data_IF_292639189394
#
_entry.id   IF_292639189394
#
_cell.length_a   1.000
_cell.length_b   1.000
_cell.length_c   1.000
_cell.angle_alpha   90.00
_cell.angle_beta   90.00
_cell.angle_gamma   90.00
#
_symmetry.space_group_name_H-M   'P 1'
#
loop_
_entity.id
_entity.type
_entity.pdbx_description
1 polymer ?
#
# COMPACT_ATOMS: atom_id res chain seq x y z
N UNK A 1 9.79 -15.92 -3.03
CA UNK A 1 9.86 -14.51 -2.95
C UNK A 1 8.84 -13.78 -1.89
N UNK A 2 9.38 -12.79 -1.50
CA UNK A 2 8.63 -12.37 -0.63
C UNK A 2 7.96 -10.53 -0.87
N UNK A 3 6.40 -10.34 -0.87
CA UNK A 3 6.31 -8.79 -1.03
C UNK A 3 6.39 -8.87 -2.90
N UNK A 4 5.94 -9.19 -3.44
CA UNK A 4 5.52 -9.55 -4.82
C UNK A 4 3.83 -9.48 -4.83
N UNK A 5 3.52 -7.79 -5.73
CA UNK A 5 1.95 -7.02 -5.30
C UNK A 5 1.55 -7.53 -6.28
N UNK A 6 1.86 -8.22 -7.53
CA UNK A 6 1.08 -8.96 -8.54
C UNK A 6 0.79 -10.20 -8.04
N UNK A 7 0.40 -10.81 -7.71
CA UNK A 7 -0.15 -12.32 -6.56
C UNK A 7 -1.03 -13.01 -7.99
N UNK A 8 -1.52 -12.90 -9.26
CA UNK A 8 -2.17 -13.19 -9.90
C UNK A 8 -0.78 -14.06 -11.07
N UNK A 9 -0.06 -12.69 -11.23
CA UNK A 9 1.16 -13.55 -11.68
C UNK A 9 2.45 -14.32 -10.81
N UNK A 10 2.09 -13.93 -9.46
CA UNK A 10 3.00 -14.88 -8.78
C UNK A 10 2.73 -16.05 -8.69
N UNK A 11 1.25 -16.64 -8.51
CA UNK A 11 0.50 -18.11 -8.75
C UNK A 11 0.93 -18.78 -9.88
N UNK A 12 0.56 -17.98 -11.16
CA UNK A 12 0.97 -18.48 -12.56
C UNK A 12 2.49 -18.87 -12.44
N UNK A 13 3.32 -17.84 -12.79
CA UNK A 13 4.94 -18.68 -12.73
C UNK A 13 5.14 -19.96 -11.68
N UNK A 14 4.33 -19.57 -10.48
CA UNK A 14 4.43 -20.75 -9.45
C UNK A 14 4.32 -22.18 -9.57
N UNK A 15 2.77 -21.76 -10.74
CA UNK A 15 2.87 -23.15 -11.29
C UNK A 15 3.44 -24.00 -12.11
N UNK A 16 4.65 -23.29 -12.78
CA UNK A 16 5.59 -23.66 -13.58
C UNK A 16 6.97 -23.71 -13.60
N UNK A 17 7.15 -23.18 -12.28
CA UNK A 17 8.46 -23.32 -12.11
C UNK A 17 8.90 -23.70 -10.50
N UNK A 18 9.85 -24.05 -9.79
CA UNK A 18 10.44 -24.28 -8.80
C UNK A 18 10.33 -22.70 -8.15
N UNK A 19 9.08 -22.41 -7.86
CA UNK A 19 9.38 -21.17 -7.51
C UNK A 19 8.18 -20.58 -6.34
N UNK A 20 8.29 -20.49 -4.90
CA UNK A 20 7.23 -20.12 -4.16
C UNK A 20 7.33 -19.13 -3.22
N UNK A 21 6.27 -17.98 -2.59
CA UNK A 21 6.50 -17.25 -1.77
C UNK A 21 5.41 -16.69 -0.87
N UNK A 22 5.27 -15.45 -0.84
CA UNK A 22 4.30 -14.72 -0.21
C UNK A 22 4.08 -13.32 -0.95
N UNK A 23 2.85 -13.02 -1.26
CA UNK A 23 2.26 -12.10 -2.04
C UNK A 23 1.92 -11.03 -0.99
N UNK A 24 2.13 -9.88 -1.56
CA UNK A 24 2.22 -8.79 -0.64
C UNK A 24 0.68 -8.15 -1.38
N UNK A 25 -0.08 -8.93 -0.53
CA UNK A 25 -2.12 -7.98 -1.23
C UNK A 25 -2.38 -6.98 -0.31
N UNK A 26 -2.57 -5.92 -0.64
CA UNK A 26 -2.52 -4.79 0.24
C UNK A 26 -4.42 -4.78 0.51
N UNK A 27 -4.32 -3.83 1.38
CA UNK A 27 -6.12 -3.71 1.80
C UNK A 27 -6.75 -2.66 2.06
N UNK A 28 -7.18 -2.52 0.76
CA UNK A 28 -8.08 -0.95 0.20
C UNK A 28 -9.13 -1.46 1.06
N UNK A 29 -9.84 -2.21 1.10
CA UNK A 29 -11.18 -2.51 1.17
C UNK A 29 -11.36 -2.33 2.48
N UNK A 30 -10.99 -2.91 3.80
CA UNK A 30 -10.77 -2.55 5.09
C UNK A 30 -10.35 -1.37 5.55
N UNK A 31 -9.52 -0.84 5.05
CA UNK A 31 -8.62 0.46 5.31
C UNK A 31 -10.06 1.95 5.05
N UNK A 32 -10.54 1.12 3.31
CA UNK A 32 -11.66 2.75 3.48
C UNK A 32 -12.59 2.36 4.12
N UNK A 33 -13.15 0.97 4.75
CA UNK A 33 -14.51 0.68 5.61
C UNK A 33 -14.01 1.56 7.10
N UNK A 34 -12.69 1.40 7.51
CA UNK A 34 -12.52 1.98 8.56
C UNK A 34 -12.16 3.30 8.85
N UNK A 35 -12.09 4.18 7.69
CA UNK A 35 -11.82 5.31 7.31
C UNK A 35 -13.18 5.89 7.40
N UNK A 36 -14.16 5.14 6.72
CA UNK A 36 -15.40 5.88 6.52
C UNK A 36 -16.32 5.75 7.65
N UNK A 37 -15.75 5.08 8.85
CA UNK A 37 -16.17 5.66 10.19
C UNK A 37 -15.82 6.61 10.67
N UNK A 38 -14.63 6.77 10.71
CA UNK A 38 -13.88 8.29 11.18
C UNK A 38 -14.35 9.32 10.79
N UNK A 39 -14.97 9.43 9.08
CA UNK A 39 -14.89 10.72 8.69
C UNK A 39 -16.27 9.96 7.73
N UNK A 40 -17.79 10.21 8.82
CA UNK A 40 -18.93 9.77 7.60
C UNK A 40 -19.16 10.73 6.93
N UNK A 41 -19.07 11.75 6.69
CA UNK A 41 -19.56 12.57 6.17
C UNK A 41 -18.73 12.85 4.42
N UNK A 42 -17.57 11.63 4.54
CA UNK A 42 -16.63 11.60 3.02
C UNK A 42 -17.58 11.50 2.14
N UNK A 43 -16.33 12.79 0.92
CA UNK A 43 -16.93 12.57 0.05
C UNK A 43 -15.94 12.15 -1.17
N UNK A 44 -14.75 11.84 -1.21
CA UNK A 44 -13.94 12.08 -1.83
C UNK A 44 -12.36 10.80 -1.11
N UNK A 45 -12.08 10.01 -1.86
CA UNK A 45 -10.91 9.22 -1.21
C UNK A 45 -9.42 9.72 -2.16
N UNK A 46 -8.78 9.91 -1.85
CA UNK A 46 -7.32 10.87 -2.13
C UNK A 46 -6.59 9.74 -1.90
N UNK A 47 -5.83 8.96 -2.77
CA UNK A 47 -4.41 8.36 -2.40
C UNK A 47 -3.24 9.19 -2.76
N UNK A 48 -1.87 9.10 -2.03
CA UNK A 48 -0.92 9.80 -2.08
C UNK A 48 -0.12 8.35 -2.93
N UNK A 49 0.13 8.97 -4.25
CA UNK A 49 0.89 7.84 -5.43
C UNK A 49 2.14 8.38 -5.94
N UNK A 50 3.13 7.64 -6.79
CA UNK A 50 4.17 8.19 -7.60
C UNK A 50 4.13 7.30 -8.21
N UNK A 51 5.08 7.43 -9.92
CA UNK A 51 5.26 7.03 -11.04
C UNK A 51 6.16 5.81 -10.41
N UNK A 52 6.87 5.42 -9.51
CA UNK A 52 7.27 4.25 -9.36
C UNK A 52 6.84 2.57 -9.56
N UNK A 53 7.84 1.86 -10.44
CA UNK A 53 7.35 0.46 -10.81
C UNK A 53 5.64 -0.41 -9.83
N UNK A 54 5.86 0.17 -8.47
CA UNK A 54 5.44 -0.32 -7.44
C UNK A 54 4.10 0.81 -7.75
N UNK A 55 4.54 2.33 -7.49
CA UNK A 55 3.28 2.91 -7.08
C UNK A 55 2.06 2.69 -8.79
N UNK A 56 3.08 2.69 -9.19
CA UNK A 56 1.66 2.41 -10.91
C UNK A 56 1.70 1.31 -10.65
N UNK A 57 1.78 -0.01 -10.44
CA UNK A 57 1.13 -1.58 -9.75
C UNK A 57 -0.11 -1.17 -8.92
N UNK A 58 0.67 -0.15 -8.01
CA UNK A 58 -0.91 -0.03 -6.74
C UNK A 58 -1.68 0.92 -7.54
N UNK A 59 -1.63 1.73 -8.39
CA UNK A 59 -2.67 2.72 -8.92
C UNK A 59 -3.42 2.02 -9.60
N UNK A 60 -3.32 1.15 -9.76
CA UNK A 60 -4.06 -0.25 -10.99
C UNK A 60 -5.06 -0.56 -9.73
N UNK A 61 -4.57 -1.14 -8.89
CA UNK A 61 -5.37 -1.36 -7.57
C UNK A 61 -6.47 -0.43 -7.07
N UNK A 62 -5.62 0.43 -6.66
CA UNK A 62 -7.08 1.45 -5.97
C UNK A 62 -8.05 1.80 -7.02
N UNK A 63 -7.42 2.24 -8.18
CA UNK A 63 -8.65 2.64 -8.81
C UNK A 63 -9.79 1.31 -9.09
N UNK A 64 -9.41 -0.16 -9.15
CA UNK A 64 -10.34 -0.70 -8.59
C UNK A 64 -11.67 -0.58 -8.18
N UNK A 65 -11.46 -0.16 -6.83
CA UNK A 65 -12.42 -0.07 -5.80
C UNK A 65 -13.23 1.62 -6.25
N UNK A 66 -12.82 1.91 -7.17
CA UNK A 66 -14.09 3.14 -7.77
C UNK A 66 -15.46 2.47 -7.85
N UNK A 67 -15.36 1.39 -8.26
CA UNK A 67 -16.53 0.26 -8.77
C UNK A 67 -16.88 -0.03 -7.74
N UNK A 68 -16.46 0.12 -6.55
CA UNK A 68 -16.43 -1.00 -5.27
C UNK A 68 -17.14 0.22 -4.81
N UNK A 69 -17.23 1.38 -4.34
CA UNK A 69 -17.61 2.60 -3.58
C UNK A 69 -18.03 3.85 -4.65
N UNK A 70 -18.78 2.96 -5.46
CA UNK A 70 -19.49 4.54 -6.06
C UNK A 70 -20.10 6.04 -5.84
N UNK A 71 -20.12 6.01 -4.21
CA UNK A 71 -20.26 6.70 -3.82
C UNK A 71 -19.12 8.02 -3.23
N UNK A 72 -17.59 7.45 -3.35
CA UNK A 72 -16.87 8.55 -2.78
C UNK A 72 -16.29 8.72 -4.47
N UNK A 73 -16.13 9.98 -4.71
CA UNK A 73 -15.11 10.09 -5.89
C UNK A 73 -13.86 9.91 -5.42
N UNK A 74 -13.27 9.23 -6.89
CA UNK A 74 -11.42 8.26 -6.29
C UNK A 74 -10.30 9.58 -6.92
N UNK A 75 -9.39 10.34 -6.49
CA UNK A 75 -8.44 10.99 -7.01
C UNK A 75 -6.96 10.56 -6.30
N UNK A 76 -6.00 11.21 -7.26
CA UNK A 76 -4.80 11.01 -6.60
C UNK A 76 -3.94 12.50 -6.43
N UNK A 77 -2.76 12.41 -5.90
CA UNK A 77 -2.00 13.40 -5.55
C UNK A 77 -0.62 12.27 -5.66
N UNK A 78 -0.15 12.83 -7.20
CA UNK A 78 1.13 12.22 -7.79
C UNK A 78 2.36 12.91 -7.34
N UNK A 79 2.82 12.00 -6.52
CA UNK A 79 4.66 12.87 -5.47
C UNK A 79 5.78 13.00 -6.61
N UNK A 80 5.74 12.43 -8.11
CA UNK A 80 6.51 12.36 -9.26
C UNK A 80 5.78 13.66 -10.10
N UNK A 81 5.01 14.13 -9.85
CA UNK A 81 4.87 14.64 -10.58
C UNK A 81 4.60 16.62 -10.04
N UNK A 82 5.05 16.36 -8.72
CA UNK A 82 4.94 17.51 -7.70
C UNK A 82 6.46 17.79 -7.61
N UNK A 83 6.71 19.10 -7.12
CA UNK A 83 8.12 19.19 -6.29
C UNK A 83 7.71 19.15 -4.89
N UNK A 84 8.44 19.11 -3.95
CA UNK A 84 8.18 18.69 -2.65
C UNK A 84 7.35 19.99 -1.75
N UNK A 85 7.49 21.46 -2.28
CA UNK A 85 6.50 22.61 -2.02
C UNK A 85 4.98 22.07 -2.62
N UNK A 86 5.02 22.06 -3.88
CA UNK A 86 3.56 21.82 -4.55
C UNK A 86 3.14 20.59 -3.84
N UNK A 87 4.07 19.54 -3.55
CA UNK A 87 3.22 18.14 -3.16
C UNK A 87 2.51 18.63 -1.53
N UNK A 88 3.49 19.48 -0.99
CA UNK A 88 2.80 20.02 0.44
C UNK A 88 1.55 20.92 0.56
N UNK A 89 1.58 22.03 -0.39
CA UNK A 89 -0.07 22.94 -0.93
C UNK A 89 -0.98 21.72 -1.66
N UNK A 90 -0.56 20.84 -2.05
CA UNK A 90 -1.68 19.91 -2.24
C UNK A 90 -2.22 19.14 -1.26
N UNK A 91 -1.28 18.75 -0.56
CA UNK A 91 -2.05 17.92 0.45
C UNK A 91 -2.59 18.89 1.34
N UNK A 92 -2.38 19.99 2.13
CA UNK A 92 -2.69 21.01 3.01
C UNK A 92 -4.04 21.27 2.38
N UNK A 93 -4.39 21.73 0.87
CA UNK A 93 -5.68 21.83 0.25
C UNK A 93 -6.27 20.97 0.25
N UNK A 94 -6.33 19.66 1.19
CA UNK A 94 -7.60 18.66 1.21
C UNK A 94 -8.45 19.43 2.09
N UNK A 95 -10.04 19.08 1.48
CA UNK A 95 -11.30 19.45 2.16
C UNK A 95 -11.04 18.24 3.87
N UNK A 96 -12.27 18.82 4.18
CA UNK A 96 -12.59 17.44 5.30
C UNK A 96 -13.19 16.64 5.49
N UNK A 97 -14.06 16.60 4.56
CA UNK A 97 -14.65 15.54 3.93
C UNK A 97 -13.79 14.32 2.56
N UNK A 98 -12.72 14.37 2.55
CA UNK A 98 -11.85 13.56 2.15
C UNK A 98 -11.14 12.31 3.18
N UNK A 99 -11.31 11.06 2.51
CA UNK A 99 -9.93 10.22 2.91
C UNK A 99 -9.13 10.09 2.27
N UNK A 100 -8.03 10.34 2.99
CA UNK A 100 -6.28 10.32 2.77
C UNK A 100 -5.64 9.16 3.04
N UNK A 101 -5.37 8.25 2.20
CA UNK A 101 -4.48 6.84 2.17
C UNK A 101 -3.32 7.52 1.12
N UNK A 102 -2.19 7.12 2.11
CA UNK A 102 -1.03 6.80 1.71
C UNK A 102 -0.44 5.45 1.37
N UNK A 103 -0.22 5.54 -0.24
CA UNK A 103 0.48 4.08 -0.76
C UNK A 103 1.74 4.16 -1.03
N UNK A 104 2.07 5.32 -1.69
CA UNK A 104 3.95 5.58 -2.30
C UNK A 104 3.77 7.15 -2.24
N UNK A 105 4.62 7.38 -1.42
CA UNK A 105 6.15 8.63 -1.94
C UNK A 105 7.10 8.26 -1.79
N UNK A 106 7.99 8.23 -2.82
CA UNK A 106 9.35 7.51 -2.77
C UNK A 106 10.51 8.70 -3.36
N UNK A 107 9.59 9.28 -4.39
CA UNK A 107 10.59 10.51 -5.13
C UNK A 107 9.70 11.51 -5.41
N UNK A 108 9.95 12.66 -5.59
CA UNK A 108 9.14 13.95 -6.45
C UNK A 108 9.64 14.34 -7.56
N UNK A 109 9.27 15.25 -7.97
CA UNK A 109 9.79 16.00 -9.57
C UNK A 109 10.70 16.68 -9.58
N UNK A 110 11.39 16.64 -8.51
CA UNK A 110 13.01 17.59 -8.44
C UNK A 110 14.18 16.70 -8.11
N UNK A 111 13.45 15.05 -8.10
CA UNK A 111 14.77 14.09 -7.62
C UNK A 111 14.92 13.88 -6.57
N UNK A 112 14.09 14.98 -5.61
CA UNK A 112 14.27 14.38 -3.93
C UNK A 112 13.67 12.71 -3.73
N UNK A 113 14.65 12.20 -2.87
CA UNK A 113 14.04 10.49 -2.82
C UNK A 113 13.74 10.49 -0.79
N UNK A 114 12.86 9.82 -1.11
CA UNK A 114 11.93 9.72 0.18
C UNK A 114 12.31 8.64 0.83
N UNK A 115 13.29 8.37 1.64
CA UNK A 115 13.11 6.66 2.37
C UNK A 115 12.70 6.10 3.58
N UNK A 116 12.22 5.21 3.73
CA UNK A 116 11.58 4.66 4.96
C UNK A 116 10.24 5.69 4.70
N UNK A 117 10.02 5.65 6.00
CA UNK A 117 9.32 6.59 6.70
C UNK A 117 8.67 8.06 6.44
N UNK A 118 9.94 8.76 5.58
CA UNK A 118 9.86 9.96 5.38
C UNK A 118 8.94 10.56 4.01
N UNK A 119 8.33 9.53 3.41
CA UNK A 119 7.31 10.00 2.47
C UNK A 119 5.82 10.20 3.41
N UNK A 120 5.73 9.42 4.07
CA UNK A 120 4.82 9.24 5.52
C UNK A 120 4.76 10.45 6.30
N UNK A 121 5.72 10.51 6.55
CA UNK A 121 5.88 12.04 8.04
C UNK A 121 5.37 13.28 7.07
N UNK A 122 6.12 13.25 5.75
CA UNK A 122 5.83 14.95 5.04
C UNK A 122 4.59 14.71 4.40
N UNK A 123 3.33 13.43 3.97
CA UNK A 123 2.28 13.96 3.91
C UNK A 123 1.32 13.99 5.37
N UNK A 124 1.67 13.16 6.27
CA UNK A 124 0.74 13.03 7.18
C UNK A 124 1.11 14.20 8.51
N UNK A 125 2.35 15.10 8.43
CA UNK A 125 2.07 15.96 9.27
C UNK A 125 1.66 17.63 8.30
N UNK A 126 1.40 17.77 7.03
CA UNK A 126 0.67 18.96 6.64
C UNK A 126 -0.63 18.33 6.17
N UNK A 127 -0.94 16.91 6.46
CA UNK A 127 -2.16 16.84 5.89
C UNK A 127 -3.46 17.47 6.87
N UNK A 128 -4.79 18.41 6.36
CA UNK A 128 -5.73 18.71 7.42
C UNK A 128 -6.51 17.51 7.85
N UNK A 129 -6.43 16.22 7.07
CA UNK A 129 -7.41 15.58 7.73
C UNK A 129 -6.54 14.35 7.94
N UNK A 130 -7.15 12.86 8.61
CA UNK A 130 -6.40 11.80 9.35
C UNK A 130 -5.88 11.64 7.91
N UNK A 131 -4.48 10.58 7.77
CA UNK A 131 -3.78 10.09 6.99
C UNK A 131 -3.75 8.23 7.44
N UNK A 132 -4.60 7.73 6.35
CA UNK A 132 -4.71 6.40 6.53
C UNK A 132 -3.38 5.65 5.81
N UNK A 133 -2.70 4.52 6.51
CA UNK A 133 -1.88 3.74 5.66
C UNK A 133 -2.38 1.93 5.22
N UNK A 134 -2.33 1.38 3.99
CA UNK A 134 -2.43 0.39 3.87
C UNK A 134 -0.55 -0.50 4.30
N UNK A 135 0.20 0.24 4.25
CA UNK A 135 1.27 -0.73 5.07
C UNK A 135 1.84 -0.18 6.75
N UNK A 136 2.35 -1.04 6.81
CA UNK A 136 2.63 -1.02 8.72
C UNK A 136 3.82 0.27 9.25
N UNK A 137 4.84 0.52 8.01
CA UNK A 137 5.93 1.24 8.06
C UNK A 137 5.44 2.59 8.61
N UNK A 138 4.58 2.87 8.25
CA UNK A 138 3.70 4.55 8.74
C UNK A 138 3.36 4.55 10.22
N UNK A 139 3.82 3.52 10.95
CA UNK A 139 3.31 3.17 12.61
C UNK A 139 3.82 4.29 12.98
N UNK A 140 3.44 5.04 14.04
CA UNK A 140 3.95 6.07 14.62
C UNK A 140 4.56 7.06 14.19
N UNK A 141 4.47 7.04 12.62
CA UNK A 141 4.47 8.49 11.95
C UNK A 141 3.93 9.60 11.60
N UNK A 142 2.89 9.54 11.92
CA UNK A 142 1.70 10.16 12.00
C UNK A 142 0.01 9.41 10.97
N UNK A 143 0.48 8.32 10.75
CA UNK A 143 -0.70 7.88 10.48
C UNK A 143 -1.63 7.69 11.33
N UNK A 144 -2.94 7.65 11.07
CA UNK A 144 -4.17 6.84 12.33
C UNK A 144 -4.52 5.23 11.89
N UNK A 145 -4.04 4.84 11.36
CA UNK A 145 -4.25 3.12 10.55
C UNK A 145 -4.83 2.94 9.54
N UNK A 146 -5.26 1.78 9.67
CA UNK A 146 -5.61 1.06 8.42
C UNK A 146 -5.75 -0.06 8.79
N UNK A 147 -6.32 -1.52 8.02
CA UNK A 147 -5.94 -2.74 7.61
C UNK A 147 -3.99 -2.78 6.79
N UNK A 148 -3.42 -3.17 7.54
CA UNK A 148 -1.70 -2.87 7.20
C UNK A 148 -1.53 -4.46 7.01
N UNK A 149 -0.84 -4.32 5.97
CA UNK A 149 0.39 -5.91 5.51
C UNK A 149 1.45 -5.74 6.93
N UNK A 150 1.87 -7.11 7.77
CA UNK A 150 2.76 -7.25 8.43
C UNK A 150 3.61 -7.93 7.41
N UNK A 151 4.94 -6.94 7.05
CA UNK A 151 6.09 -7.25 6.01
C UNK A 151 6.65 -8.63 7.53
N UNK A 152 7.19 -8.23 9.09
CA UNK A 152 7.81 -9.01 9.32
C UNK A 152 6.61 -10.23 9.68
N UNK A 153 5.55 -10.31 9.70
CA UNK A 153 4.74 -11.92 9.34
C UNK A 153 5.30 -12.56 8.18
N UNK A 154 5.35 -11.53 7.18
CA UNK A 154 5.47 -12.26 5.83
C UNK A 154 6.29 -12.75 5.72
N UNK A 155 7.75 -12.40 6.18
CA UNK A 155 8.94 -13.13 6.52
C UNK A 155 9.11 -13.60 7.70
N UNK A 156 8.27 -14.14 8.04
CA UNK A 156 8.36 -14.98 9.23
C UNK A 156 7.83 -16.49 8.08
N UNK A 157 6.79 -16.11 7.19
CA UNK A 157 5.87 -17.33 6.54
C UNK A 157 7.03 -17.49 5.80
N UNK A 158 7.63 -17.01 4.52
CA UNK A 158 8.57 -16.92 3.73
C UNK A 158 9.85 -18.04 4.28
N UNK A 159 10.36 -17.61 5.46
CA UNK A 159 11.54 -18.21 6.26
C UNK A 159 10.62 -19.62 6.55
N UNK A 160 9.76 -19.79 6.97
CA UNK A 160 9.01 -21.38 7.17
C UNK A 160 9.22 -22.29 5.90
N UNK A 161 9.07 -21.13 4.58
CA UNK A 161 8.67 -22.14 3.30
C UNK A 161 10.36 -22.54 3.03
N UNK A 162 11.67 -21.72 3.11
CA UNK A 162 12.95 -22.37 2.97
C UNK A 162 12.75 -23.06 4.08
N UNK A 163 12.76 -23.52 5.97
CA UNK A 163 12.96 -24.18 6.17
C UNK A 163 12.37 -25.74 5.78
N UNK A 164 11.05 -25.35 5.48
CA UNK A 164 10.30 -26.96 4.62
C UNK A 164 11.47 -27.22 3.36
N UNK A 165 11.63 -26.31 2.59
CA UNK A 165 12.48 -27.04 1.93
C UNK A 165 13.72 -27.77 2.25
N UNK A 166 14.83 -27.02 3.12
CA UNK A 166 15.81 -27.98 4.02
C UNK A 166 15.14 -29.27 4.63
N UNK A 167 14.08 -29.07 4.93
CA UNK A 167 13.76 -30.55 6.03
C UNK A 167 12.72 -31.44 4.55
N UNK A 168 13.21 -31.07 3.13
CA UNK A 168 12.88 -31.71 2.16
C UNK A 168 12.01 -32.15 1.46
N UNK A 169 10.80 -30.53 1.43
CA UNK A 169 9.94 -30.57 0.95
C UNK A 169 10.19 -30.36 -0.20
N UNK A 170 10.01 -30.80 -1.77
CA UNK A 170 10.03 -30.18 -2.59
C UNK A 170 9.35 -28.94 -2.98
N UNK A 171 9.95 -27.82 -3.54
CA UNK A 171 9.49 -26.55 -3.77
C UNK A 171 7.97 -26.46 -4.28
N UNK A 172 7.68 -27.31 -5.38
CA UNK A 172 6.18 -27.20 -6.44
C UNK A 172 5.30 -27.62 -5.00
N UNK A 173 5.70 -28.39 -4.40
CA UNK A 173 4.48 -28.72 -3.18
C UNK A 173 4.52 -27.56 -2.03
N UNK A 174 5.03 -27.06 -2.26
CA UNK A 174 4.89 -25.69 -0.96
C UNK A 174 3.96 -24.46 -1.69
N UNK A 175 2.96 -24.65 -1.48
CA UNK A 175 2.03 -23.41 -1.77
C UNK A 175 2.18 -21.78 -2.04
N UNK A 176 2.34 -21.33 -2.71
CA UNK A 176 1.89 -19.40 -2.26
C UNK A 176 0.71 -19.15 -2.26
N UNK A 177 1.56 -18.38 -1.01
CA UNK A 177 0.89 -17.30 0.55
C UNK A 177 0.20 -16.46 -0.40
N UNK A 178 -0.92 -16.58 -0.85
CA UNK A 178 -1.34 -14.88 -1.65
C UNK A 178 -2.23 -14.48 -0.68
N UNK A 179 -2.36 -14.60 0.91
CA UNK A 179 -3.00 -13.73 1.71
C UNK A 179 -2.11 -13.48 2.67
N UNK A 180 -1.63 -12.58 2.64
CA UNK A 180 -0.55 -12.20 3.35
C UNK A 180 -0.93 -11.68 5.29
N UNK A 181 -0.23 -11.95 5.72
CA UNK A 181 -0.66 -11.31 7.59
C UNK A 181 -1.12 -10.04 7.54
N UNK A 182 -2.35 -9.41 8.23
CA UNK A 182 -2.69 -8.68 8.51
C UNK A 182 -2.68 -7.94 10.10
N UNK A 183 -2.26 -6.55 10.10
CA UNK A 183 -2.41 -5.67 11.80
C UNK A 183 -3.20 -4.88 11.21
#
# INVERSE_FOLDING_TARGET
FEGVNNGDKAVEVSASSQITGVVESLSYKNTIKAASKIIPDAKKIVAILDDTVTGMGERIQYYKYKNIYPQYEFDEINASKLSQHDLIEKVKSLDSDTILIYIMCSSDKDGNTYIDSQGIKLVSENAPVPTFSIVSIGMGKGVIGGEMVSQKEMAKIAASMVQQYFNGTDVSSIEVQTEPPRV
#
